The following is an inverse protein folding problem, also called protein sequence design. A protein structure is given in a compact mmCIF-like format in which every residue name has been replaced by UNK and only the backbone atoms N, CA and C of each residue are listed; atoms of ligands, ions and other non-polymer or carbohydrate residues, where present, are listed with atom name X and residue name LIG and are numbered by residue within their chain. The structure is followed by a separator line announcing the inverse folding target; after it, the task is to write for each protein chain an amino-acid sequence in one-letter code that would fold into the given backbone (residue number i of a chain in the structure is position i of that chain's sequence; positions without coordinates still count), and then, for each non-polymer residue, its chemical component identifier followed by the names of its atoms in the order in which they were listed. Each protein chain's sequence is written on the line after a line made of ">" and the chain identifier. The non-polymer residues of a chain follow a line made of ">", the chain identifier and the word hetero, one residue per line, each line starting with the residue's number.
data_IF_351446840436
#
_entry.id   IF_351446840436
#
_cell.length_a   1.000
_cell.length_b   1.000
_cell.length_c   1.000
_cell.angle_alpha   90.00
_cell.angle_beta   90.00
_cell.angle_gamma   90.00
#
_symmetry.space_group_name_H-M   'P 1'
#
loop_
_entity.id
_entity.type
_entity.pdbx_description
1 polymer ?
#
# COMPACT_ATOMS: atom_id res chain seq x y z
N UNK A 1 9.29 21.72 10.38
CA UNK A 1 7.96 22.69 11.16
C UNK A 1 6.81 21.46 10.38
N UNK A 2 6.49 20.57 11.37
CA UNK A 2 5.67 19.96 11.05
C UNK A 2 3.96 20.41 10.11
N UNK A 3 4.04 20.05 8.84
CA UNK A 3 3.11 21.00 7.75
C UNK A 3 1.57 19.95 8.06
N UNK A 4 0.44 20.69 8.65
CA UNK A 4 -1.04 19.68 8.76
C UNK A 4 -1.75 20.62 7.69
N UNK A 5 -1.89 19.78 7.08
CA UNK A 5 -2.83 19.94 5.34
C UNK A 5 -4.65 19.32 6.27
N UNK A 6 -5.72 20.11 6.10
CA UNK A 6 -6.86 19.48 7.11
C UNK A 6 -8.15 19.74 5.61
N UNK A 7 -8.52 18.72 5.09
CA UNK A 7 -10.06 18.97 3.88
C UNK A 7 -9.69 19.96 2.82
N UNK A 8 -8.33 20.15 2.58
CA UNK A 8 -7.77 20.85 1.23
C UNK A 8 -7.79 20.26 -0.02
N UNK A 9 -8.92 20.68 -1.20
CA UNK A 9 -8.73 20.06 -2.32
C UNK A 9 -6.98 20.03 -2.83
N UNK A 10 -5.82 19.52 -2.93
CA UNK A 10 -4.74 19.75 -3.04
C UNK A 10 -4.86 20.29 -4.80
N UNK A 11 -3.82 21.65 -5.18
CA UNK A 11 -4.06 21.93 -6.36
C UNK A 11 -3.68 20.74 -7.58
N UNK A 12 -3.91 20.96 -8.45
CA UNK A 12 -3.82 19.91 -10.16
C UNK A 12 -2.17 19.72 -10.02
N UNK A 13 -1.69 20.97 -9.42
CA UNK A 13 -0.21 20.90 -9.85
C UNK A 13 0.70 20.15 -9.44
N UNK A 14 0.40 18.75 -8.42
CA UNK A 14 1.24 18.13 -7.86
C UNK A 14 1.96 17.59 -8.96
N UNK A 15 3.49 17.77 -9.34
CA UNK A 15 3.90 17.27 -10.04
C UNK A 15 4.96 16.00 -9.91
N UNK A 16 5.58 15.27 -10.57
CA UNK A 16 6.39 14.11 -10.39
C UNK A 16 7.63 14.80 -9.06
N UNK A 17 7.99 13.92 -8.77
CA UNK A 17 9.58 14.09 -8.14
C UNK A 17 9.16 15.10 -6.95
N UNK A 18 8.12 14.88 -6.13
CA UNK A 18 8.17 15.57 -4.81
C UNK A 18 8.67 15.14 -3.41
N UNK A 19 9.63 15.84 -2.62
CA UNK A 19 9.71 15.60 -1.32
C UNK A 19 8.56 16.01 0.02
N UNK A 20 8.29 15.15 0.39
CA UNK A 20 7.42 15.52 1.78
C UNK A 20 8.13 15.17 2.81
N UNK A 21 8.03 15.78 3.95
CA UNK A 21 8.51 15.26 5.23
C UNK A 21 7.57 16.10 6.49
N UNK A 22 7.62 14.97 7.04
CA UNK A 22 7.34 15.55 8.56
C UNK A 22 5.87 16.01 8.46
N UNK A 23 4.88 15.97 7.91
CA UNK A 23 3.44 16.28 7.55
C UNK A 23 2.19 14.95 7.94
N UNK A 24 1.19 16.19 7.94
CA UNK A 24 -0.07 14.99 8.28
C UNK A 24 -0.82 15.83 7.13
N UNK A 25 -1.87 14.58 6.15
CA UNK A 25 -2.43 15.19 5.44
C UNK A 25 -3.78 14.31 6.28
N UNK A 26 -5.00 15.34 6.12
CA UNK A 26 -6.41 14.80 6.88
C UNK A 26 -7.48 15.41 6.56
N UNK A 27 -8.46 13.99 5.91
CA UNK A 27 -9.61 14.54 5.38
C UNK A 27 -9.32 14.72 4.04
N UNK A 28 -8.37 15.31 3.20
CA UNK A 28 -8.17 15.55 1.92
C UNK A 28 -8.04 14.65 1.20
N UNK A 29 -8.92 15.30 -0.79
CA UNK A 29 -9.13 14.35 -1.33
C UNK A 29 -8.29 14.99 -3.00
N UNK A 30 -7.58 13.28 -3.25
CA UNK A 30 -6.64 13.85 -3.80
C UNK A 30 -7.52 13.62 -5.12
N UNK A 31 -7.57 14.47 -6.31
CA UNK A 31 -8.25 14.17 -7.44
C UNK A 31 -7.53 13.52 -8.47
N UNK A 32 -7.30 12.13 -8.68
CA UNK A 32 -6.39 11.43 -9.05
C UNK A 32 -5.18 11.42 -9.71
N UNK A 33 -4.29 12.20 -8.72
CA UNK A 33 -2.94 12.81 -8.92
C UNK A 33 -2.09 11.95 -9.35
N UNK A 34 -1.06 12.59 -10.15
CA UNK A 34 0.15 12.39 -10.62
C UNK A 34 1.00 12.15 -9.68
N UNK A 35 1.62 11.73 -9.12
CA UNK A 35 2.69 11.55 -7.52
C UNK A 35 4.19 10.98 -8.14
N UNK A 36 4.34 10.19 -9.31
CA UNK A 36 5.23 9.16 -9.55
C UNK A 36 6.68 9.99 -9.05
N UNK A 37 7.55 8.69 -8.98
CA UNK A 37 8.85 8.72 -8.25
C UNK A 37 8.72 10.12 -6.86
N UNK A 38 7.83 10.32 -6.22
CA UNK A 38 7.81 11.10 -4.99
C UNK A 38 8.32 10.24 -3.77
N UNK A 39 8.84 11.08 -2.92
CA UNK A 39 9.26 10.86 -1.28
C UNK A 39 8.26 11.28 -0.56
N UNK A 40 8.05 10.56 0.32
CA UNK A 40 7.77 10.69 1.80
C UNK A 40 8.35 9.92 2.51
N UNK A 41 8.70 10.59 3.54
CA UNK A 41 9.15 10.34 4.79
C UNK A 41 8.42 11.74 6.19
N UNK A 42 8.00 10.38 7.22
CA UNK A 42 7.35 11.06 8.29
C UNK A 42 6.07 11.69 7.90
N UNK A 43 5.36 10.55 7.36
CA UNK A 43 4.14 11.49 7.07
C UNK A 43 2.91 10.76 7.25
N UNK A 44 1.83 10.98 7.90
CA UNK A 44 0.41 10.64 7.94
C UNK A 44 -0.86 11.08 7.30
N UNK A 45 -0.88 9.87 6.43
CA UNK A 45 -2.47 10.08 5.80
C UNK A 45 -3.67 9.91 6.27
N UNK A 46 -4.47 11.02 6.80
CA UNK A 46 -5.73 10.58 7.76
C UNK A 46 -7.46 10.47 6.67
N UNK A 47 -8.18 9.54 6.44
CA UNK A 47 -9.28 10.23 6.02
C UNK A 47 -9.31 10.54 4.74
N UNK A 48 -8.00 9.92 4.12
CA UNK A 48 -7.76 10.89 2.39
C UNK A 48 -8.03 10.24 1.57
N UNK A 49 -8.78 10.35 0.70
CA UNK A 49 -8.85 9.80 -0.78
C UNK A 49 -8.22 10.08 -1.69
N UNK A 50 -7.09 9.21 -2.40
CA UNK A 50 -6.52 8.46 -3.16
C UNK A 50 -6.61 7.47 -4.11
N UNK A 51 -8.32 7.56 -4.91
CA UNK A 51 -8.08 6.21 -5.39
C UNK A 51 -7.87 6.86 -6.56
N UNK A 52 -7.42 5.94 -7.40
CA UNK A 52 -7.21 6.04 -8.77
C UNK A 52 -5.55 6.83 -9.23
N UNK A 53 -4.98 7.03 -8.01
CA UNK A 53 -3.71 8.08 -7.70
C UNK A 53 -2.73 7.33 -8.73
N UNK A 54 -2.15 8.16 -9.49
CA UNK A 54 -0.49 7.33 -9.93
C UNK A 54 0.73 7.92 -8.47
N UNK A 55 1.28 6.83 -7.75
CA UNK A 55 2.04 6.88 -6.96
C UNK A 55 3.29 5.69 -7.46
N UNK A 56 3.26 5.87 -8.29
CA UNK A 56 4.27 4.59 -9.25
C UNK A 56 5.39 5.19 -8.84
N UNK A 57 6.53 4.34 -8.43
CA UNK A 57 7.69 4.05 -8.05
C UNK A 57 7.97 5.40 -7.08
N UNK A 58 6.95 5.60 -6.31
CA UNK A 58 7.46 6.38 -4.78
C UNK A 58 8.49 5.59 -3.76
N UNK A 59 8.34 6.50 -2.75
CA UNK A 59 9.21 5.92 -1.79
C UNK A 59 8.68 6.53 -0.61
N UNK A 60 8.34 5.50 0.55
CA UNK A 60 7.60 5.70 1.38
C UNK A 60 8.38 5.50 2.65
N UNK A 61 8.73 6.10 3.61
CA UNK A 61 9.77 5.92 4.83
C UNK A 61 9.05 6.25 6.36
N UNK A 62 8.37 5.67 7.53
CA UNK A 62 7.45 5.73 8.29
C UNK A 62 6.48 6.96 7.95
N UNK A 63 5.55 5.91 7.00
CA UNK A 63 4.34 6.36 6.21
C UNK A 63 3.59 5.73 6.97
N UNK A 64 2.17 6.39 7.76
CA UNK A 64 0.65 6.05 7.62
C UNK A 64 -0.45 6.08 7.05
N UNK A 65 -0.91 4.88 6.63
CA UNK A 65 -2.15 5.74 5.57
C UNK A 65 -3.42 4.87 6.85
N UNK A 66 -4.30 5.64 7.31
CA UNK A 66 -4.72 5.48 8.23
C UNK A 66 -6.69 5.84 7.85
N UNK A 67 -7.46 5.04 7.47
CA UNK A 67 -8.77 4.95 7.04
C UNK A 67 -8.67 5.79 5.54
N UNK A 68 -7.67 5.33 4.73
CA UNK A 68 -7.73 5.93 3.29
C UNK A 68 -8.35 5.26 2.52
N UNK A 69 -8.77 6.04 1.33
CA UNK A 69 -9.06 5.29 0.10
C UNK A 69 -8.15 5.40 -0.52
N UNK A 70 -7.95 3.85 -1.21
CA UNK A 70 -6.73 3.84 -2.41
C UNK A 70 -7.27 2.74 -3.52
N UNK A 71 -8.39 2.87 -4.02
CA UNK A 71 -9.42 2.06 -5.03
C UNK A 71 -8.74 2.05 -5.97
N UNK A 72 -8.10 1.21 -6.43
CA UNK A 72 -7.50 1.60 -8.54
C UNK A 72 -6.50 2.56 -8.37
N UNK A 73 -5.77 2.30 -6.73
CA UNK A 73 -4.22 3.23 -6.79
C UNK A 73 -3.07 1.99 -7.73
N UNK A 74 -2.69 2.87 -8.65
CA UNK A 74 -1.12 2.51 -9.15
C UNK A 74 0.08 2.83 -8.07
N UNK A 75 -0.14 1.97 -7.20
CA UNK A 75 1.51 1.63 -6.44
C UNK A 75 2.44 1.09 -6.97
N UNK A 76 2.60 0.48 -8.22
CA UNK A 76 3.89 -0.48 -8.57
C UNK A 76 5.09 0.62 -8.58
N UNK A 77 6.05 -0.40 -8.56
CA UNK A 77 7.59 -0.26 -7.96
C UNK A 77 7.95 0.47 -7.08
N UNK A 78 6.98 0.80 -6.30
CA UNK A 78 7.19 1.52 -4.76
C UNK A 78 8.17 0.91 -4.10
N UNK A 79 8.69 1.96 -3.12
CA UNK A 79 9.36 1.32 -1.86
C UNK A 79 8.80 1.30 -0.79
N UNK A 80 8.48 1.05 0.07
CA UNK A 80 7.64 0.77 1.20
C UNK A 80 8.78 0.59 2.71
N UNK A 81 9.17 1.56 3.38
CA UNK A 81 10.11 1.24 4.58
C UNK A 81 8.96 1.62 6.00
N UNK A 82 9.00 0.80 6.62
CA UNK A 82 8.15 0.84 8.29
C UNK A 82 6.62 1.66 8.01
N UNK A 83 6.44 1.09 7.10
CA UNK A 83 4.93 1.32 6.47
C UNK A 83 3.86 0.74 7.20
N UNK A 84 2.32 1.10 7.51
CA UNK A 84 1.61 0.78 7.86
C UNK A 84 0.18 1.39 7.20
N UNK A 85 -0.65 0.15 7.24
CA UNK A 85 -2.12 0.57 6.18
C UNK A 85 -2.63 0.09 7.23
N UNK A 86 -3.42 1.11 8.03
CA UNK A 86 -4.85 0.96 9.02
C UNK A 86 -5.92 0.74 8.51
N UNK A 87 -6.90 -0.10 8.49
CA UNK A 87 -8.68 0.28 7.71
C UNK A 87 -8.25 1.01 6.39
N UNK A 88 -7.67 0.70 5.46
CA UNK A 88 -8.47 1.26 4.09
C UNK A 88 -8.48 0.43 3.32
N UNK A 89 -9.10 1.12 1.90
CA UNK A 89 -9.30 0.82 1.28
C UNK A 89 -8.83 0.78 -0.28
N UNK A 90 -8.06 -0.37 -0.52
CA UNK A 90 -7.33 -0.60 -1.50
C UNK A 90 -7.91 -1.88 -2.43
N UNK A 91 -8.95 -1.64 -2.46
CA UNK A 91 -9.71 -2.65 -3.69
C UNK A 91 -8.82 -2.22 -4.94
N UNK A 92 -8.48 -3.84 -5.51
CA UNK A 92 -8.07 -3.26 -7.14
C UNK A 92 -6.68 -2.76 -7.60
N UNK A 93 -5.99 -1.66 -6.24
CA UNK A 93 -4.78 -1.26 -6.08
C UNK A 93 -3.71 -2.01 -6.73
N UNK A 94 -2.49 -1.86 -7.05
CA UNK A 94 -1.86 -2.30 -8.07
C UNK A 94 -0.03 -1.83 -7.21
N UNK A 95 0.38 -2.91 -6.73
CA UNK A 95 1.80 -2.77 -5.98
C UNK A 95 2.64 -3.86 -7.00
N UNK A 96 2.45 -3.83 -8.10
CA UNK A 96 3.51 -4.91 -8.89
C UNK A 96 5.04 -4.14 -8.86
N UNK A 97 5.74 -5.04 -8.53
CA UNK A 97 7.66 -4.62 -8.33
C UNK A 97 7.81 -4.02 -7.48
N UNK A 98 7.04 -3.84 -6.34
CA UNK A 98 6.72 -3.33 -4.93
C UNK A 98 7.97 -4.47 -3.90
N UNK A 99 8.41 -3.27 -3.53
CA UNK A 99 9.77 -3.70 -2.40
C UNK A 99 9.17 -2.77 -1.10
N UNK A 100 9.07 -4.43 -0.33
CA UNK A 100 8.29 -4.55 1.56
C UNK A 100 9.46 -4.62 2.04
N UNK A 101 9.51 -3.53 3.36
CA UNK A 101 10.85 -3.96 4.77
C UNK A 101 9.68 -3.02 5.89
N UNK A 102 9.53 -4.00 6.56
CA UNK A 102 8.35 -3.47 8.20
C UNK A 102 7.09 -3.43 8.23
N UNK A 103 6.63 -3.57 6.92
CA UNK A 103 5.09 -3.35 6.27
C UNK A 103 4.13 -3.95 7.54
N UNK A 104 3.13 -3.22 7.72
CA UNK A 104 1.89 -3.71 7.91
C UNK A 104 0.42 -3.30 7.45
N UNK A 105 -0.38 -4.16 6.86
CA UNK A 105 -1.37 -3.95 6.49
C UNK A 105 -2.78 -4.85 7.81
N UNK A 106 -3.53 -3.39 8.48
CA UNK A 106 -4.21 -4.22 9.23
C UNK A 106 -5.43 -3.62 8.96
N UNK A 107 -6.82 -4.41 8.90
CA UNK A 107 -8.07 -4.19 8.94
C UNK A 107 -8.84 -3.43 7.91
N UNK A 108 -8.14 -3.82 6.77
CA UNK A 108 -8.60 -3.82 5.18
C UNK A 108 -9.37 -4.06 4.33
N UNK A 109 -9.81 -3.79 3.55
CA UNK A 109 -10.33 -4.20 2.26
C UNK A 109 -9.65 -4.60 0.92
N UNK A 110 -8.98 -5.40 0.20
CA UNK A 110 -7.96 -5.27 -0.63
C UNK A 110 -7.83 -7.16 -1.53
N UNK A 111 -9.65 -6.49 -1.91
CA UNK A 111 -9.90 -7.52 -2.76
C UNK A 111 -9.27 -7.28 -4.22
N UNK A 112 -8.97 -8.44 -5.25
CA UNK A 112 -8.40 -8.55 -6.32
C UNK A 112 -6.76 -7.12 -6.29
N UNK A 113 -6.21 -7.08 -5.03
CA UNK A 113 -4.96 -6.47 -4.95
C UNK A 113 -4.37 -7.16 -5.95
N UNK A 114 -2.67 -6.04 -6.50
CA UNK A 114 -1.86 -6.93 -7.14
C UNK A 114 -0.80 -6.63 -6.72
N UNK A 115 -0.23 -7.80 -6.57
CA UNK A 115 1.21 -8.20 -5.90
C UNK A 115 2.36 -8.79 -6.39
N UNK A 116 2.60 -8.64 -8.12
CA UNK A 116 3.16 -9.06 -8.91
C UNK A 116 4.55 -9.17 -8.67
N UNK A 117 5.01 -9.81 -9.00
CA UNK A 117 6.78 -9.59 -8.23
C UNK A 117 7.52 -8.55 -7.41
N UNK A 118 6.66 -8.92 -6.68
CA UNK A 118 6.72 -7.90 -5.38
C UNK A 118 8.14 -8.95 -4.24
N UNK A 119 8.64 -8.35 -3.57
CA UNK A 119 9.78 -8.34 -2.75
C UNK A 119 9.33 -7.49 -0.63
N UNK A 120 9.30 -9.15 -0.30
CA UNK A 120 8.38 -8.62 0.85
C UNK A 120 9.61 -9.45 2.11
N UNK A 121 10.04 -8.27 2.93
CA UNK A 121 10.90 -8.19 4.34
C UNK A 121 10.07 -8.09 5.33
N UNK A 122 9.63 -9.15 6.48
CA UNK A 122 8.83 -8.48 7.70
C UNK A 122 7.13 -7.93 7.24
N UNK A 123 6.93 -8.46 6.89
CA UNK A 123 5.20 -8.08 5.97
C UNK A 123 4.20 -8.99 6.51
N UNK A 124 3.00 -8.18 7.59
CA UNK A 124 2.31 -8.70 8.66
C UNK A 124 1.13 -8.05 7.35
N UNK A 125 -0.15 -9.18 6.98
CA UNK A 125 -1.62 -9.06 6.84
C UNK A 125 -2.50 -9.53 8.15
N UNK A 126 -3.17 -8.93 8.54
CA UNK A 126 -4.27 -9.04 9.83
C UNK A 126 -5.60 -8.37 9.89
N UNK A 127 -5.97 -9.25 9.86
CA UNK A 127 -7.51 -8.39 9.72
C UNK A 127 -7.75 -8.44 8.04
N UNK A 128 -6.98 -9.05 7.61
CA UNK A 128 -7.58 -7.84 5.83
C UNK A 128 -8.59 -9.16 5.11
N UNK A 129 -9.13 -8.28 4.12
CA UNK A 129 -10.25 -9.24 3.22
C UNK A 129 -9.05 -9.02 2.03
N UNK A 130 -8.22 -10.02 1.76
CA UNK A 130 -7.34 -10.13 0.25
C UNK A 130 -8.16 -11.34 -0.45
N UNK A 131 -9.46 -11.22 -0.70
CA UNK A 131 -10.36 -12.34 -1.76
C UNK A 131 -9.70 -11.91 -3.43
N UNK A 132 -9.56 -12.91 -3.85
CA UNK A 132 -8.76 -12.69 -5.25
C UNK A 132 -7.35 -11.92 -5.08
N UNK A 133 -6.92 -11.64 -4.55
CA UNK A 133 -5.52 -10.63 -4.61
C UNK A 133 -4.49 -12.23 -5.27
N UNK A 134 -3.36 -11.33 -6.41
CA UNK A 134 -2.66 -11.20 -6.93
C UNK A 134 -1.32 -11.76 -6.43
N UNK A 135 -0.18 -13.01 -6.49
CA UNK A 135 0.64 -12.51 -5.66
C UNK A 135 1.78 -13.37 -6.79
N UNK A 136 1.54 -13.21 -7.96
CA UNK A 136 2.27 -14.26 -9.09
C UNK A 136 3.70 -13.79 -9.19
N UNK A 137 5.00 -14.61 -9.16
CA UNK A 137 6.56 -14.38 -9.03
C UNK A 137 6.64 -13.58 -7.88
N UNK A 138 6.00 -14.32 -6.73
CA UNK A 138 6.24 -13.49 -5.84
C UNK A 138 5.84 -14.48 -4.43
N UNK A 139 7.45 -14.03 -3.71
CA UNK A 139 7.57 -15.50 -2.67
C UNK A 139 6.98 -14.64 -1.21
N UNK A 140 6.10 -16.27 -0.66
CA UNK A 140 5.40 -15.48 0.51
C UNK A 140 5.72 -16.34 1.86
N UNK A 141 7.43 -16.63 1.57
CA UNK A 141 8.02 -17.45 2.98
C UNK A 141 7.84 -15.96 3.61
N UNK A 142 7.65 -16.10 4.70
CA UNK A 142 7.67 -15.29 6.03
C UNK A 142 6.54 -14.33 5.94
N UNK A 143 5.59 -14.29 5.27
CA UNK A 143 4.77 -13.35 5.07
C UNK A 143 3.40 -14.30 6.36
N UNK A 144 3.11 -13.38 6.93
CA UNK A 144 1.90 -13.61 8.01
C UNK A 144 0.44 -13.31 7.70
N UNK A 145 -0.63 -13.90 7.62
CA UNK A 145 -2.01 -13.69 7.05
C UNK A 145 -2.76 -13.49 8.06
N UNK A 146 -2.38 -13.02 9.25
CA UNK A 146 -3.37 -13.60 10.66
C UNK A 146 -5.00 -13.08 10.59
N UNK A 147 -5.63 -13.66 10.97
CA UNK A 147 -7.13 -13.64 11.21
C UNK A 147 -7.82 -12.92 9.49
N UNK A 148 -7.34 -13.35 8.28
CA UNK A 148 -6.98 -12.51 6.89
C UNK A 148 -8.24 -13.47 6.10
N UNK A 149 -9.09 -13.18 5.16
CA UNK A 149 -9.77 -13.89 4.37
C UNK A 149 -8.87 -13.53 2.90
N UNK A 150 -8.11 -15.34 2.63
CA UNK A 150 -7.12 -14.96 2.08
C UNK A 150 -7.96 -16.12 0.56
N UNK A 151 -9.35 -16.25 0.70
CA UNK A 151 -10.28 -17.07 -0.21
C UNK A 151 -9.81 -16.50 -2.14
N UNK A 152 -9.81 -17.48 -3.06
CA UNK A 152 -9.60 -17.18 -4.41
C UNK A 152 -7.86 -16.59 -4.31
N UNK A 153 -7.32 -16.29 -3.62
CA UNK A 153 -5.95 -15.83 -3.97
C UNK A 153 -5.42 -16.87 -5.19
N UNK A 154 -4.40 -16.03 -5.84
CA UNK A 154 -3.60 -16.40 -6.85
C UNK A 154 -2.26 -16.23 -6.92
N UNK A 155 -1.58 -17.61 -6.76
CA UNK A 155 -0.42 -17.72 -6.63
C UNK A 155 0.34 -17.93 -7.98
N UNK A 156 1.03 -17.55 -8.75
CA UNK A 156 1.80 -18.02 -9.57
C UNK A 156 2.42 -19.03 -9.89
N UNK A 157 3.10 -19.88 -10.70
CA UNK A 157 3.53 -21.03 -10.78
C UNK A 157 5.53 -20.53 -10.44
N UNK A 158 5.56 -20.68 -9.80
CA UNK A 158 7.00 -20.43 -8.74
C UNK A 158 7.63 -21.75 -7.52
N UNK A 159 7.78 -22.81 -8.65
CA UNK A 159 8.14 -24.34 -7.96
C UNK A 159 8.82 -24.13 -6.99
N UNK A 160 7.95 -23.09 -5.60
CA UNK A 160 8.19 -24.02 -4.53
C UNK A 160 7.44 -22.96 -3.42
N UNK A 161 5.97 -23.49 -3.22
CA UNK A 161 5.35 -23.08 -2.47
C UNK A 161 5.24 -23.69 -1.50
N UNK A 162 6.54 -23.56 0.10
CA UNK A 162 6.56 -23.61 1.57
C UNK A 162 5.78 -22.51 2.06
N UNK A 163 4.06 -22.86 1.56
CA UNK A 163 3.26 -22.47 2.95
C UNK A 163 3.84 -23.16 4.41
N UNK A 164 4.85 -23.23 4.83
CA UNK A 164 5.06 -23.73 6.49
C UNK A 164 5.53 -22.10 6.62
N UNK A 165 4.21 -22.16 7.93
CA UNK A 165 4.03 -21.21 8.76
C UNK A 165 2.78 -19.86 8.49
N UNK A 166 1.90 -20.35 7.32
CA UNK A 166 0.69 -19.48 7.08
C UNK A 166 -0.29 -19.69 8.32
N UNK A 167 -0.17 -18.42 9.16
CA UNK A 167 -0.84 -18.63 10.12
C UNK A 167 -2.06 -18.09 9.38
N UNK A 168 -3.15 -19.48 8.92
CA UNK A 168 -4.17 -18.42 8.78
C UNK A 168 -5.61 -18.56 9.90
#
# INVERSE_FOLDING_TARGET
>A
SDAVFRSVPLPPLMREHFWVQSSVFAGCIFPAPVLQGSHFTDVTFRNCDLSNADLSGCSFQRVEFVECKLVGANLSEGTWQHVVFERCKMEFANFTLGKFRGVRFAGGTMRSVGFDECRFERVEFSLCDLTMAEFSRTRLKGLSFVDSDIRGIRVGDTGSFELKGLKV
#
